data_IF_981357051235
#
_entry.id   IF_981357051235
#
_cell.length_a   1.000
_cell.length_b   1.000
_cell.length_c   1.000
_cell.angle_alpha   90.00
_cell.angle_beta   90.00
_cell.angle_gamma   90.00
#
_symmetry.space_group_name_H-M   'P 1'
#
loop_
_entity.id
_entity.type
_entity.pdbx_description
1 polymer ?
#
# COMPACT_ATOMS: atom_id res chain seq x y z
N UNK A 1 -36.65 51.48 0.96
CA UNK A 1 -36.33 50.96 0.10
C UNK A 1 -36.56 50.27 -0.83
N UNK A 2 -35.49 50.57 -1.91
CA UNK A 2 -36.40 49.96 -3.53
C UNK A 2 -35.87 48.56 -3.58
N UNK A 3 -36.72 48.13 -4.34
CA UNK A 3 -36.96 46.69 -4.51
C UNK A 3 -35.81 45.70 -4.78
N UNK A 4 -35.10 46.63 -5.91
CA UNK A 4 -33.29 46.42 -5.91
C UNK A 4 -32.48 46.23 -5.49
N UNK A 5 -32.85 47.16 -4.33
CA UNK A 5 -31.74 47.27 -3.15
C UNK A 5 -31.72 46.11 -2.35
N UNK A 6 -33.11 45.80 -2.08
CA UNK A 6 -33.49 44.58 -1.06
C UNK A 6 -33.39 42.84 -1.76
N UNK A 7 -33.00 43.21 -3.27
CA UNK A 7 -32.53 41.80 -3.89
C UNK A 7 -30.92 41.70 -4.06
N UNK A 8 -30.65 43.06 -3.70
CA UNK A 8 -28.71 42.88 -3.68
C UNK A 8 -28.15 42.67 -2.24
N UNK A 9 -29.16 42.83 -1.43
CA UNK A 9 -28.72 42.25 0.03
C UNK A 9 -29.37 40.86 0.09
N UNK A 10 -30.11 40.59 -0.41
CA UNK A 10 -30.51 39.19 -0.66
C UNK A 10 -29.09 38.10 -1.48
N UNK A 11 -29.13 38.47 -2.27
CA UNK A 11 -28.19 37.99 -3.45
C UNK A 11 -26.78 38.08 -2.49
N UNK A 12 -26.35 39.24 -1.75
CA UNK A 12 -25.35 39.14 -1.25
C UNK A 12 -25.13 38.17 0.46
N UNK A 13 -26.04 37.74 0.83
CA UNK A 13 -25.96 36.99 1.87
C UNK A 13 -25.93 35.68 1.47
N UNK A 14 -26.77 35.36 0.22
CA UNK A 14 -26.75 33.83 -0.80
C UNK A 14 -25.07 33.69 -0.83
N UNK A 15 -24.50 34.68 -1.54
CA UNK A 15 -23.04 34.78 -2.00
C UNK A 15 -22.28 34.13 -0.82
N UNK A 16 -22.33 35.21 0.66
CA UNK A 16 -21.60 34.44 1.60
C UNK A 16 -21.98 33.32 2.08
N UNK A 17 -22.89 32.85 2.28
CA UNK A 17 -23.20 32.16 2.81
C UNK A 17 -22.98 30.54 2.12
N UNK A 18 -22.90 30.51 0.20
CA UNK A 18 -22.12 29.80 -0.56
C UNK A 18 -20.86 29.72 -0.13
N UNK A 19 -20.15 30.86 -0.78
CA UNK A 19 -18.71 31.02 0.20
C UNK A 19 -18.02 30.15 1.27
N UNK A 20 -19.28 30.37 2.37
CA UNK A 20 -19.21 29.50 3.52
C UNK A 20 -18.79 28.02 3.49
N UNK A 21 -20.04 27.43 2.34
CA UNK A 21 -20.01 25.83 2.33
C UNK A 21 -18.85 25.65 1.25
N UNK A 22 -18.40 26.07 0.42
CA UNK A 22 -17.58 26.17 -0.49
C UNK A 22 -15.54 26.37 -0.24
N UNK A 23 -15.37 26.72 1.33
CA UNK A 23 -14.34 26.85 2.40
C UNK A 23 -14.33 25.84 2.65
N UNK A 24 -15.59 25.40 3.47
CA UNK A 24 -15.47 24.20 4.17
C UNK A 24 -15.43 22.67 3.82
N UNK A 25 -15.81 22.49 2.13
CA UNK A 25 -16.19 22.11 1.29
C UNK A 25 -14.39 21.63 1.00
N UNK A 26 -13.95 22.65 0.13
CA UNK A 26 -12.07 23.03 -0.06
C UNK A 26 -11.60 22.26 1.08
N UNK A 27 -11.49 22.94 2.27
CA UNK A 27 -10.81 22.55 3.26
C UNK A 27 -11.27 21.17 3.96
N UNK A 28 -12.43 20.71 3.61
CA UNK A 28 -12.15 18.82 4.16
C UNK A 28 -11.88 17.98 2.33
N UNK A 29 -11.37 18.40 1.28
CA UNK A 29 -11.36 17.96 0.68
C UNK A 29 -9.37 17.61 0.30
N UNK A 30 -9.16 18.97 1.10
CA UNK A 30 -7.45 19.01 1.01
C UNK A 30 -7.23 18.00 2.18
N UNK A 31 -8.08 17.99 3.19
CA UNK A 31 -7.59 16.99 4.69
C UNK A 31 -7.91 15.62 3.94
N UNK A 32 -8.72 15.09 3.19
CA UNK A 32 -8.62 13.76 2.50
C UNK A 32 -7.77 13.86 1.66
N UNK A 33 -7.64 14.21 0.54
CA UNK A 33 -6.27 14.05 -0.37
C UNK A 33 -5.26 14.59 0.48
N UNK A 34 -4.58 14.52 1.42
CA UNK A 34 -3.56 14.64 2.15
C UNK A 34 -4.16 13.76 3.09
N UNK A 35 -4.60 12.79 3.58
CA UNK A 35 -4.97 11.93 4.54
C UNK A 35 -3.58 10.84 3.98
N UNK A 36 -3.02 10.35 5.22
CA UNK A 36 -1.77 9.34 5.55
C UNK A 36 -2.81 7.90 5.53
N UNK A 37 -2.82 7.07 4.20
CA UNK A 37 -3.39 5.88 4.28
C UNK A 37 -2.83 4.63 4.36
N UNK A 38 -3.00 3.86 5.58
CA UNK A 38 -2.32 2.99 6.30
C UNK A 38 -2.53 1.25 6.40
N UNK A 39 -2.42 0.68 5.02
CA UNK A 39 -2.49 -0.80 4.65
C UNK A 39 -1.94 -2.22 5.60
N UNK A 40 -1.99 -2.72 5.72
CA UNK A 40 -1.67 -4.36 6.00
C UNK A 40 -2.12 -5.50 5.16
N UNK A 41 -1.10 -5.36 4.93
CA UNK A 41 -1.20 -7.28 3.70
C UNK A 41 -0.25 -8.31 4.31
N UNK A 42 -0.66 -9.84 4.09
CA UNK A 42 0.44 -10.67 4.07
C UNK A 42 0.94 -10.76 2.52
N UNK A 43 2.62 -10.83 2.41
CA UNK A 43 3.46 -11.33 1.25
C UNK A 43 4.01 -12.92 1.27
N UNK A 44 4.14 -13.31 0.08
CA UNK A 44 5.01 -13.91 0.45
C UNK A 44 6.41 -14.01 -0.21
N UNK A 45 7.40 -14.06 0.27
CA UNK A 45 8.68 -13.54 -0.28
C UNK A 45 9.46 -14.97 -0.88
N UNK A 46 10.32 -15.40 -2.14
CA UNK A 46 11.34 -16.32 -1.79
C UNK A 46 12.80 -15.38 -1.67
N UNK A 47 13.62 -16.19 -0.37
CA UNK A 47 15.07 -15.70 -0.01
C UNK A 47 15.82 -16.94 -0.25
N UNK A 48 16.67 -16.84 -1.70
CA UNK A 48 17.08 -18.33 -1.94
C UNK A 48 15.91 -19.07 -2.50
N UNK A 49 15.84 -20.09 -2.02
CA UNK A 49 15.46 -21.48 -2.03
C UNK A 49 14.11 -21.83 -0.58
N UNK A 50 13.57 -21.24 -0.04
CA UNK A 50 12.79 -20.93 1.28
C UNK A 50 11.75 -19.78 0.83
N UNK A 51 10.45 -20.11 1.28
CA UNK A 51 9.33 -19.29 1.19
C UNK A 51 9.36 -18.77 2.69
N UNK A 52 9.40 -17.82 2.47
CA UNK A 52 8.86 -16.77 3.86
C UNK A 52 7.60 -15.91 3.71
N UNK A 53 6.29 -16.21 4.50
CA UNK A 53 5.62 -15.25 4.89
C UNK A 53 5.64 -13.71 5.88
N UNK A 54 5.62 -12.77 4.83
CA UNK A 54 6.04 -11.72 5.43
C UNK A 54 4.52 -10.60 5.52
N UNK A 55 4.17 -10.49 6.75
CA UNK A 55 3.45 -8.94 7.40
C UNK A 55 3.94 -7.87 6.79
N UNK A 56 3.32 -6.93 5.85
CA UNK A 56 3.80 -5.84 5.59
C UNK A 56 2.62 -4.75 5.80
N UNK A 57 3.20 -3.35 6.73
CA UNK A 57 2.36 -2.49 7.00
C UNK A 57 3.13 -1.21 6.18
N UNK A 58 1.95 -0.44 5.15
CA UNK A 58 2.76 0.63 4.27
C UNK A 58 1.72 1.68 4.11
N UNK A 59 2.55 2.86 3.99
CA UNK A 59 1.86 4.12 3.84
C UNK A 59 1.29 3.84 2.47
N UNK A 60 0.48 4.39 1.52
CA UNK A 60 -0.16 4.34 0.41
C UNK A 60 -0.48 6.42 0.24
N UNK A 61 -0.74 6.56 1.31
CA UNK A 61 -1.38 8.12 1.51
C UNK A 61 -0.10 9.09 0.84
N UNK A 62 -0.54 10.38 0.81
CA UNK A 62 0.63 11.34 0.04
C UNK A 62 1.34 11.98 1.08
N UNK A 63 0.92 11.79 2.49
CA UNK A 63 1.19 12.48 3.56
C UNK A 63 1.74 11.18 4.66
N UNK A 64 2.84 11.48 5.87
CA UNK A 64 3.25 10.46 7.17
C UNK A 64 2.41 10.31 8.04
N UNK A 65 2.30 9.24 8.38
CA UNK A 65 1.64 8.55 9.31
C UNK A 65 2.77 8.16 10.84
N UNK A 66 2.35 8.45 11.87
CA UNK A 66 2.78 7.89 13.45
C UNK A 66 2.00 6.88 13.55
N UNK A 67 2.58 6.07 13.85
CA UNK A 67 2.13 4.34 14.06
C UNK A 67 1.72 4.66 15.91
N UNK A 68 0.47 4.77 16.09
CA UNK A 68 0.59 4.35 17.80
C UNK A 68 0.04 3.18 18.44
N UNK A 69 -0.49 2.00 17.33
CA UNK A 69 -0.39 0.72 17.88
C UNK A 69 -0.89 -0.04 16.57
N UNK A 70 -0.43 -1.24 16.77
CA UNK A 70 -1.22 -2.50 15.69
C UNK A 70 -1.33 -3.39 16.73
N UNK A 71 -2.50 -4.14 16.15
CA UNK A 71 -3.48 -5.13 17.11
C UNK A 71 -3.54 -6.30 16.00
N UNK A 72 -3.49 -7.55 15.87
CA UNK A 72 -3.49 -8.58 15.09
C UNK A 72 -4.64 -9.38 15.96
N UNK A 73 -5.46 -9.71 15.33
CA UNK A 73 -6.52 -11.07 16.21
C UNK A 73 -7.09 -12.06 14.80
N UNK A 74 -7.14 -13.30 15.41
CA UNK A 74 -6.31 -14.22 15.95
C UNK A 74 -4.66 -13.61 16.32
N UNK A 75 -4.03 -13.48 16.80
CA UNK A 75 -2.15 -13.97 17.11
C UNK A 75 -2.08 -14.82 16.08
N UNK A 76 -0.61 -14.30 15.76
CA UNK A 76 0.20 -14.83 15.27
C UNK A 76 0.51 -16.41 15.69
N UNK A 77 0.51 -17.69 15.40
CA UNK A 77 1.21 -18.56 15.79
C UNK A 77 1.12 -19.74 14.55
N UNK A 78 2.33 -20.33 15.23
CA UNK A 78 3.09 -21.21 14.32
C UNK A 78 2.78 -22.91 14.23
N UNK A 79 3.02 -23.92 13.72
CA UNK A 79 2.32 -24.96 13.56
C UNK A 79 3.82 -25.88 14.53
N UNK A 80 4.73 -25.52 14.19
CA UNK A 80 5.90 -26.25 15.22
C UNK A 80 5.77 -25.63 16.62
N UNK A 81 6.26 -25.87 17.31
CA UNK A 81 6.49 -25.86 18.62
C UNK A 81 7.88 -25.04 18.73
N UNK A 82 8.91 -25.60 18.66
CA UNK A 82 10.02 -25.09 18.74
C UNK A 82 10.75 -24.85 17.44
N UNK A 83 10.93 -23.41 17.31
CA UNK A 83 11.83 -22.55 16.28
C UNK A 83 11.57 -21.04 16.38
N UNK A 84 12.99 -20.57 16.02
CA UNK A 84 13.00 -18.91 16.14
C UNK A 84 12.02 -18.31 16.26
N UNK A 85 11.53 -18.10 15.39
CA UNK A 85 9.69 -17.92 15.01
C UNK A 85 8.87 -18.07 16.12
N UNK A 86 8.67 -19.44 16.58
CA UNK A 86 8.14 -19.48 17.82
C UNK A 86 8.42 -19.03 19.39
N UNK A 87 9.71 -18.62 19.18
CA UNK A 87 10.73 -17.73 20.51
C UNK A 87 10.34 -16.54 20.12
N UNK A 88 10.54 -15.61 19.28
CA UNK A 88 10.93 -14.45 18.71
C UNK A 88 9.73 -13.18 18.22
N UNK A 89 8.72 -14.36 17.56
CA UNK A 89 7.95 -13.72 16.54
C UNK A 89 6.07 -14.40 17.09
N UNK A 90 6.34 -15.22 18.45
CA UNK A 90 5.03 -15.23 18.63
C UNK A 90 3.54 -14.38 19.22
N UNK A 91 3.05 -14.47 18.23
CA UNK A 91 1.82 -13.70 18.92
C UNK A 91 1.80 -12.47 17.68
N UNK A 92 2.00 -11.09 18.37
CA UNK A 92 2.05 -9.90 17.11
C UNK A 92 3.09 -8.99 17.08
N UNK A 93 3.88 -9.09 15.99
CA UNK A 93 5.65 -8.97 15.64
C UNK A 93 5.33 -7.52 16.39
N UNK A 94 4.13 -6.73 16.33
CA UNK A 94 4.00 -5.16 15.88
C UNK A 94 3.73 -4.76 17.55
N UNK A 95 3.70 -5.99 18.51
CA UNK A 95 3.11 -5.61 19.63
C UNK A 95 3.78 -4.17 20.65
N UNK A 96 5.09 -4.25 20.58
CA UNK A 96 6.01 -2.84 21.00
C UNK A 96 5.94 -1.86 20.45
N UNK A 97 5.50 -1.66 18.80
CA UNK A 97 5.47 -0.31 18.31
C UNK A 97 4.80 0.68 19.16
N UNK A 98 5.45 1.55 18.83
CA UNK A 98 4.67 2.80 19.24
C UNK A 98 5.22 4.18 18.71
N UNK A 99 4.88 4.98 18.51
CA UNK A 99 5.37 6.80 18.02
C UNK A 99 6.20 6.02 16.79
N UNK A 100 5.80 4.98 15.96
CA UNK A 100 6.47 5.01 14.61
C UNK A 100 6.26 5.82 13.43
N UNK A 101 7.53 6.77 12.97
CA UNK A 101 6.88 7.58 11.74
C UNK A 101 6.99 6.44 10.67
N UNK A 102 5.95 6.44 9.66
CA UNK A 102 6.17 5.66 8.57
C UNK A 102 5.71 6.63 7.08
N UNK A 103 6.77 7.32 6.63
CA UNK A 103 6.48 8.46 5.34
C UNK A 103 5.85 7.77 4.02
N UNK A 104 5.23 8.49 3.68
CA UNK A 104 4.42 8.44 1.72
C UNK A 104 5.59 6.98 1.20
N UNK A 105 4.53 5.89 0.75
CA UNK A 105 5.30 4.75 0.27
C UNK A 105 6.24 3.91 1.15
N UNK A 106 6.41 4.32 2.77
CA UNK A 106 6.91 3.34 3.45
C UNK A 106 6.61 2.61 3.91
N UNK A 107 7.45 1.11 3.85
CA UNK A 107 6.88 -0.14 4.70
C UNK A 107 7.96 -0.29 5.90
N UNK A 108 7.08 -0.99 6.85
CA UNK A 108 7.55 -1.72 7.99
C UNK A 108 7.10 -3.28 7.44
N UNK A 109 7.97 -3.93 8.34
CA UNK A 109 7.90 -5.82 7.34
C UNK A 109 8.30 -6.80 8.90
N UNK A 110 7.28 -7.48 8.77
CA UNK A 110 8.01 -8.57 10.14
C UNK A 110 7.33 -9.98 9.77
N UNK A 111 8.74 -11.04 9.36
CA UNK A 111 8.37 -12.09 8.90
C UNK A 111 7.86 -12.80 10.16
N UNK A 112 6.79 -13.93 9.75
CA UNK A 112 5.48 -14.22 10.69
C UNK A 112 5.64 -15.74 9.60
N UNK A 113 6.19 -16.61 9.01
CA UNK A 113 6.77 -17.78 8.34
C UNK A 113 7.62 -17.86 8.04
N UNK A 114 8.23 -19.36 7.54
CA UNK A 114 8.77 -19.77 6.88
C UNK A 114 8.68 -21.86 6.81
N UNK A 115 9.34 -21.72 5.60
CA UNK A 115 8.89 -23.15 5.54
C UNK A 115 9.66 -24.61 6.30
N UNK A 116 11.14 -23.50 6.67
CA UNK A 116 12.00 -24.15 7.28
C UNK A 116 11.57 -24.12 9.45
N UNK A 117 11.35 -23.63 9.53
CA UNK A 117 10.26 -23.06 10.93
C UNK A 117 9.34 -23.61 11.61
N UNK A 118 8.52 -24.09 10.69
CA UNK A 118 6.98 -23.79 10.44
C UNK A 118 6.59 -22.92 10.69
N UNK A 119 5.25 -22.66 8.65
CA UNK A 119 4.63 -22.25 9.03
C UNK A 119 3.48 -21.90 9.64
N UNK A 120 3.48 -20.46 9.64
CA UNK A 120 2.31 -19.70 9.93
C UNK A 120 0.73 -20.60 10.07
N UNK A 121 -0.11 -21.35 11.38
CA UNK A 121 -1.07 -21.35 11.48
C UNK A 121 -2.54 -20.74 10.72
N UNK A 122 -3.16 -20.94 9.59
CA UNK A 122 -3.79 -19.85 8.82
C UNK A 122 -4.95 -20.38 9.55
N UNK A 123 -5.92 -19.22 9.47
CA UNK A 123 -7.12 -18.91 9.93
C UNK A 123 -8.20 -18.38 8.73
N UNK A 124 -9.31 -18.36 9.36
CA UNK A 124 -10.44 -18.07 8.44
C UNK A 124 -10.75 -16.50 8.09
N UNK A 125 -10.09 -16.30 9.15
CA UNK A 125 -10.11 -14.28 9.08
C UNK A 125 -9.55 -13.89 10.28
N UNK A 126 -8.57 -13.39 9.78
CA UNK A 126 -7.26 -12.15 10.70
C UNK A 126 -7.55 -10.92 10.70
N UNK A 127 -8.09 -10.22 11.70
CA UNK A 127 -7.89 -8.57 11.59
C UNK A 127 -6.38 -8.31 12.32
N UNK A 128 -6.34 -7.02 11.33
CA UNK A 128 -5.60 -6.03 11.62
C UNK A 128 -6.02 -4.66 11.75
N UNK A 129 -6.18 -4.47 13.45
CA UNK A 129 -5.72 -2.73 13.68
C UNK A 129 -5.16 -2.44 14.00
N UNK A 130 -5.02 -1.11 13.15
CA UNK A 130 -3.95 -0.18 13.34
C UNK A 130 -4.41 1.66 13.48
N UNK A 131 -4.00 1.64 14.46
CA UNK A 131 -4.11 3.04 15.20
C UNK A 131 -2.93 4.19 14.52
N UNK A 132 -3.47 5.66 14.28
CA UNK A 132 -2.28 6.02 13.92
C UNK A 132 -2.58 7.80 13.68
N UNK A 133 -1.85 8.18 13.77
CA UNK A 133 -2.24 10.20 13.65
C UNK A 133 -1.26 10.43 12.80
N UNK A 134 -1.75 11.79 11.99
CA UNK A 134 -1.03 12.07 10.80
C UNK A 134 -0.49 13.81 11.84
N UNK A 135 0.54 14.48 11.30
CA UNK A 135 1.24 15.15 11.62
C UNK A 135 0.58 16.72 12.42
N UNK A 136 -0.59 16.49 11.99
CA UNK A 136 -2.12 17.58 13.07
C UNK A 136 -2.67 16.80 14.25
N UNK A 137 -2.08 15.94 14.76
CA UNK A 137 -2.55 14.81 15.86
C UNK A 137 -3.54 14.42 15.35
N UNK A 138 -4.21 14.46 14.80
CA UNK A 138 -5.65 13.78 14.03
C UNK A 138 -5.43 11.73 14.04
N UNK A 139 -6.51 11.21 14.74
CA UNK A 139 -6.10 10.37 14.87
C UNK A 139 -7.01 9.28 13.51
N UNK A 140 -6.57 8.41 13.43
CA UNK A 140 -7.43 7.34 12.48
C UNK A 140 -7.29 6.64 13.11
N UNK A 141 -8.24 5.31 12.52
CA UNK A 141 -8.53 3.92 12.83
C UNK A 141 -8.33 2.78 11.17
N UNK A 142 -7.91 1.74 10.97
CA UNK A 142 -8.12 1.33 10.19
C UNK A 142 -8.31 -0.27 10.36
N UNK A 143 -8.92 -1.02 10.06
CA UNK A 143 -9.48 -2.39 10.22
C UNK A 143 -9.44 -3.10 9.19
N UNK A 144 -8.88 -4.25 9.04
CA UNK A 144 -8.10 -4.64 7.72
C UNK A 144 -8.80 -6.42 8.25
N UNK A 145 -9.37 -6.75 7.79
CA UNK A 145 -9.61 -8.37 7.30
C UNK A 145 -8.88 -9.50 6.61
N UNK A 146 -8.58 -10.44 6.98
CA UNK A 146 -7.87 -11.06 5.37
C UNK A 146 -8.14 -12.68 5.95
N UNK A 147 -8.80 -12.70 4.70
CA UNK A 147 -9.15 -14.71 4.57
C UNK A 147 -7.93 -15.26 4.16
N UNK A 148 -6.88 -15.70 5.33
CA UNK A 148 -5.63 -16.69 5.17
C UNK A 148 -6.03 -18.04 4.30
N UNK A 149 -7.20 -18.69 4.62
CA UNK A 149 -7.28 -19.99 3.24
C UNK A 149 -7.42 -19.80 2.20
N UNK A 150 -8.41 -18.53 2.18
CA UNK A 150 -8.50 -18.22 0.66
C UNK A 150 -7.46 -17.57 -0.26
N UNK A 151 -6.18 -16.59 0.43
CA UNK A 151 -5.13 -16.22 -0.05
C UNK A 151 -4.27 -17.10 -0.23
N UNK A 152 -3.57 -18.30 0.60
CA UNK A 152 -3.18 -19.34 0.56
C UNK A 152 -3.56 -20.34 -0.77
N UNK A 153 -5.14 -20.42 -0.93
CA UNK A 153 -5.47 -21.24 -2.20
C UNK A 153 -4.95 -20.22 -3.69
N UNK A 154 -5.29 -19.53 -3.44
CA UNK A 154 -4.63 -18.18 -4.65
C UNK A 154 -3.45 -18.29 -4.46
N UNK A 155 -2.25 -18.22 -3.78
CA UNK A 155 -1.09 -18.84 -3.89
C UNK A 155 -0.49 -19.89 -4.49
N UNK A 156 -1.53 -21.40 -4.27
CA UNK A 156 -1.01 -22.59 -4.77
C UNK A 156 -1.10 -22.51 -6.65
N UNK A 157 -1.72 -22.14 -6.99
CA UNK A 157 -2.12 -21.73 -8.61
C UNK A 157 -0.78 -21.56 -9.10
N UNK A 158 -0.23 -21.83 -10.01
CA UNK A 158 1.19 -21.59 -10.15
C UNK A 158 0.68 -20.49 -11.21
N UNK A 159 1.47 -19.30 -10.32
CA UNK A 159 1.88 -17.98 -11.09
C UNK A 159 2.43 -18.27 -12.46
N UNK A 160 1.71 -17.58 -13.36
CA UNK A 160 2.09 -17.35 -14.48
C UNK A 160 3.18 -16.35 -14.49
N UNK A 161 4.57 -17.09 -14.55
CA UNK A 161 5.95 -15.84 -14.60
C UNK A 161 5.58 -15.42 -16.02
N UNK A 162 5.39 -14.29 -16.00
CA UNK A 162 5.09 -13.29 -17.18
C UNK A 162 7.07 -13.00 -17.19
N UNK A 163 7.84 -13.96 -17.00
CA UNK A 163 9.53 -13.94 -17.30
C UNK A 163 9.63 -12.44 -18.81
N UNK A 164 9.69 -11.29 -17.97
CA UNK A 164 10.47 -10.02 -18.88
C UNK A 164 12.02 -10.80 -18.45
N UNK A 165 12.30 -12.15 -19.13
CA UNK A 165 13.46 -12.24 -19.19
C UNK A 165 14.47 -10.57 -19.89
N UNK A 166 15.22 -10.54 -19.25
CA UNK A 166 16.14 -9.62 -19.98
C UNK A 166 16.90 -9.52 -21.05
N UNK A 167 16.79 -10.88 -21.11
CA UNK A 167 17.43 -11.38 -22.82
C UNK A 167 16.32 -11.11 -23.98
N UNK A 168 15.10 -11.32 -23.69
CA UNK A 168 13.93 -10.89 -24.61
C UNK A 168 13.70 -9.14 -24.99
N UNK A 169 14.25 -8.27 -23.91
CA UNK A 169 14.15 -6.86 -23.73
C UNK A 169 15.75 -6.32 -24.46
N UNK A 170 16.34 -7.33 -24.02
CA UNK A 170 18.01 -7.06 -25.24
C UNK A 170 18.05 -7.52 -26.77
N UNK A 171 17.24 -8.63 -26.50
CA UNK A 171 17.25 -9.04 -27.70
C UNK A 171 16.43 -7.69 -29.13
N UNK A 172 14.83 -7.31 -28.02
CA UNK A 172 14.14 -6.67 -28.95
C UNK A 172 15.08 -5.17 -29.09
N UNK A 173 15.82 -4.50 -28.32
CA UNK A 173 16.60 -3.80 -28.61
C UNK A 173 17.63 -3.42 -29.81
N UNK A 174 18.35 -4.61 -29.49
CA UNK A 174 19.29 -5.14 -31.30
C UNK A 174 18.49 -5.05 -32.37
N UNK A 175 17.41 -5.80 -32.13
CA UNK A 175 16.66 -6.22 -33.66
C UNK A 175 16.20 -4.71 -33.91
N UNK A 176 16.21 -3.68 -32.87
CA UNK A 176 15.41 -2.38 -33.03
C UNK A 176 16.68 -1.21 -33.84
N UNK A 177 18.14 -1.57 -33.40
CA UNK A 177 19.03 -1.24 -33.77
C UNK A 177 19.45 -1.70 -35.08
N UNK A 178 19.21 -2.47 -35.32
CA UNK A 178 19.48 -3.10 -36.87
C UNK A 178 18.74 -2.41 -37.94
N UNK A 179 17.01 -2.42 -37.20
CA UNK A 179 16.00 -1.83 -38.22
C UNK A 179 16.35 -0.50 -38.58
N UNK A 180 16.99 0.39 -37.18
CA UNK A 180 17.47 1.61 -37.74
C UNK A 180 18.61 2.07 -38.57
N UNK A 181 19.14 1.04 -38.33
CA UNK A 181 20.52 1.04 -39.07
C UNK A 181 20.26 0.72 -40.89
N UNK A 182 19.10 -0.10 -41.02
CA UNK A 182 18.94 -0.40 -42.29
C UNK A 182 18.11 0.71 -42.94
N UNK A 183 17.44 1.00 -42.48
CA UNK A 183 16.56 2.27 -42.94
C UNK A 183 17.77 3.46 -43.15
N UNK A 184 18.28 3.63 -42.02
CA UNK A 184 19.46 4.94 -42.54
C UNK A 184 20.30 5.04 -43.50
N UNK A 185 20.67 3.48 -43.69
CA UNK A 185 21.37 3.09 -45.28
C UNK A 185 20.30 3.40 -46.58
N UNK A 186 18.93 2.56 -46.42
CA UNK A 186 18.45 2.61 -47.63
C UNK A 186 18.31 4.39 -48.04
N UNK A 187 18.04 5.10 -47.03
CA UNK A 187 17.49 6.59 -47.16
C UNK A 187 18.59 7.12 -47.53
N UNK A 188 20.00 6.92 -46.93
CA UNK A 188 21.14 7.24 -47.80
C UNK A 188 21.16 7.28 -49.25
N UNK A 189 21.01 6.03 -49.98
CA UNK A 189 20.63 5.31 -51.25
C UNK A 189 19.96 5.48 -52.00
N UNK A 190 19.36 6.33 -51.27
CA UNK A 190 18.15 6.81 -52.10
C UNK A 190 17.42 8.67 -52.42
N UNK A 191 19.07 9.13 -51.91
CA UNK A 191 19.33 10.58 -51.79
C UNK A 191 20.29 10.99 -52.82
N UNK A 192 21.14 9.72 -53.31
CA UNK A 192 22.21 10.29 -54.54
C UNK A 192 21.78 9.54 -55.83
#
# INVERSE_FOLDING_TARGET
MNLSDSIQVFVSVIAVFLSYVAIRQTKKSIQEANRPYIVAYFTSIKVTATEQIVIVIRNYGQTGATIDSIKIIPDITHKKESGFLNNAVKGNPFKNIRNHFLAPGQSIKALVGSQGDGMMNLVDSRKIIINYHDFSKKKYKEILEFDELEWSRLLQHPRVSVNHSSKDMTQAIKNLEQTISHTAQETITHKL
#
